data_IF_445392452313
#
_entry.id   IF_445392452313
#
_cell.length_a   1.000
_cell.length_b   1.000
_cell.length_c   1.000
_cell.angle_alpha   90.00
_cell.angle_beta   90.00
_cell.angle_gamma   90.00
#
_symmetry.space_group_name_H-M   'P 1'
#
loop_
_entity.id
_entity.type
_entity.pdbx_description
1 polymer ?
#
# COMPACT_ATOMS: atom_id res chain seq x y z
N UNK A 1 8.43 -5.24 -0.58
CA UNK A 1 8.14 -5.32 0.31
C UNK A 1 6.65 -4.72 0.66
N UNK A 2 5.96 -3.84 -0.23
CA UNK A 2 4.36 -3.51 -0.36
C UNK A 2 3.99 -4.06 -1.48
N UNK A 3 5.21 -3.70 -2.59
CA UNK A 3 4.04 -3.82 -3.78
C UNK A 3 2.70 -3.41 -4.28
N UNK A 4 1.89 -3.81 -4.99
CA UNK A 4 0.62 -3.38 -5.63
C UNK A 4 0.14 -2.84 -4.72
N UNK A 5 -0.93 -2.06 -5.17
CA UNK A 5 -1.77 -1.14 -4.01
C UNK A 5 -3.19 -1.73 -3.88
N UNK A 6 -3.87 -2.66 -4.78
CA UNK A 6 -4.88 -3.15 -3.97
C UNK A 6 -4.43 -4.57 -3.60
N UNK A 7 -4.70 -4.76 -2.10
CA UNK A 7 -4.87 -6.39 -1.71
C UNK A 7 -4.85 -7.29 -2.07
N UNK A 8 -5.47 -7.75 -2.81
CA UNK A 8 -6.54 -8.70 -3.64
C UNK A 8 -5.55 -9.41 -4.33
N UNK A 9 -4.68 -8.22 -5.27
CA UNK A 9 -3.88 -8.38 -6.68
C UNK A 9 -2.28 -8.96 -5.74
N UNK A 10 -2.08 -8.95 -4.28
CA UNK A 10 -0.92 -8.52 -3.97
C UNK A 10 -0.60 -10.29 -3.05
N UNK A 11 0.63 -10.01 -4.08
CA UNK A 11 1.59 -11.59 -3.10
C UNK A 11 1.69 -12.17 -1.95
N UNK A 12 1.60 -12.88 -1.29
CA UNK A 12 2.12 -14.06 -0.01
C UNK A 12 3.27 -13.54 0.10
N UNK A 13 3.48 -13.22 0.88
CA UNK A 13 5.01 -12.48 2.01
C UNK A 13 5.28 -11.07 1.76
N UNK A 14 4.55 -10.52 0.98
CA UNK A 14 4.74 -8.72 1.24
C UNK A 14 3.63 -8.68 1.92
N UNK A 15 3.97 -7.27 2.71
CA UNK A 15 2.90 -6.18 4.03
C UNK A 15 1.48 -6.64 3.73
N UNK A 16 1.14 -6.08 2.65
CA UNK A 16 -0.21 -6.34 1.69
C UNK A 16 -0.63 -7.57 1.55
N UNK A 17 0.06 -8.44 1.08
CA UNK A 17 -0.44 -9.55 0.72
C UNK A 17 -0.60 -10.90 2.23
N UNK A 18 -0.26 -10.62 3.25
CA UNK A 18 -0.32 -10.87 4.18
C UNK A 18 -1.26 -10.47 5.54
N UNK A 19 -1.63 -9.19 5.29
CA UNK A 19 -2.19 -8.42 6.93
C UNK A 19 -3.18 -7.24 6.48
N UNK A 20 -3.30 -6.84 4.64
CA UNK A 20 -4.34 -5.91 4.41
C UNK A 20 -5.81 -6.74 3.91
N UNK A 21 -6.85 -5.83 4.37
CA UNK A 21 -7.96 -6.44 3.99
C UNK A 21 -8.49 -5.87 2.19
N UNK A 22 -9.05 -6.87 1.71
CA UNK A 22 -10.27 -6.29 0.31
C UNK A 22 -10.64 -4.84 0.43
N UNK A 23 -10.92 -4.68 -0.60
CA UNK A 23 -11.67 -3.71 -0.16
C UNK A 23 -12.98 -3.87 -0.32
N UNK A 24 -13.50 -2.69 1.10
CA UNK A 24 -14.81 -2.48 0.97
C UNK A 24 -15.90 -2.51 0.13
N UNK A 25 -17.63 -2.86 0.36
CA UNK A 25 -18.50 -2.67 -0.70
C UNK A 25 -18.35 -1.44 -0.88
N UNK A 26 -17.68 -0.01 -0.23
CA UNK A 26 -18.19 1.15 -0.84
C UNK A 26 -16.26 1.50 -1.55
N UNK A 27 -15.79 0.76 -2.14
CA UNK A 27 -14.48 0.74 -2.52
C UNK A 27 -12.96 1.31 -1.81
N UNK A 28 -13.42 1.79 -0.57
CA UNK A 28 -12.19 1.85 0.52
C UNK A 28 -10.87 1.03 0.46
N UNK A 29 -9.71 1.42 0.48
CA UNK A 29 -8.65 0.29 0.18
C UNK A 29 -8.11 0.54 1.26
N UNK A 30 -8.12 -0.94 2.32
CA UNK A 30 -7.35 -0.41 3.61
C UNK A 30 -5.66 -1.12 3.38
N UNK A 31 -5.04 -0.67 2.61
CA UNK A 31 -3.79 -1.35 2.72
C UNK A 31 -2.38 -1.90 3.43
N UNK A 32 -3.15 -0.94 4.61
CA UNK A 32 -1.98 -1.20 5.87
C UNK A 32 -0.50 0.02 5.43
N UNK A 33 0.04 0.05 4.78
CA UNK A 33 1.19 0.91 4.13
C UNK A 33 1.05 1.66 3.40
N UNK A 34 1.47 3.19 3.23
CA UNK A 34 1.81 3.97 2.72
C UNK A 34 3.55 3.84 2.38
N UNK A 35 3.66 4.49 1.01
CA UNK A 35 4.98 4.21 0.51
C UNK A 35 5.54 4.86 -0.60
N UNK A 36 6.42 6.01 -0.44
CA UNK A 36 6.72 6.81 -1.53
C UNK A 36 7.30 6.58 -2.48
N UNK A 37 6.27 6.62 -3.70
CA UNK A 37 6.07 6.07 -5.42
C UNK A 37 7.38 6.51 -5.95
N UNK A 38 8.59 7.80 -5.80
CA UNK A 38 9.33 8.33 -6.46
C UNK A 38 10.50 8.84 -5.33
N UNK A 39 11.60 9.27 -5.81
CA UNK A 39 12.34 10.01 -4.75
C UNK A 39 12.12 11.16 -4.84
N UNK A 40 11.41 12.17 -5.24
CA UNK A 40 11.03 13.24 -5.41
C UNK A 40 9.75 12.93 -4.65
N UNK A 41 8.53 12.16 -4.25
CA UNK A 41 7.92 12.31 -3.57
C UNK A 41 8.65 11.75 -2.22
N UNK A 42 9.48 10.62 -2.14
CA UNK A 42 10.50 10.69 -0.81
C UNK A 42 10.61 11.66 0.03
N UNK A 43 11.44 12.59 -0.86
CA UNK A 43 12.39 13.55 -0.79
C UNK A 43 11.16 14.94 -0.10
N UNK A 44 9.87 14.96 -0.64
CA UNK A 44 8.63 16.12 -0.38
C UNK A 44 8.42 15.33 1.22
N UNK A 45 7.66 14.10 1.24
CA UNK A 45 6.87 13.37 2.20
C UNK A 45 7.60 13.56 3.47
N UNK A 46 9.20 13.38 3.28
CA UNK A 46 10.12 13.18 4.58
C UNK A 46 10.10 14.63 5.30
N UNK A 47 9.76 15.73 4.16
CA UNK A 47 9.82 17.29 5.32
C UNK A 47 8.19 17.62 5.08
N UNK A 48 7.31 17.23 5.22
CA UNK A 48 5.83 17.26 5.60
C UNK A 48 5.45 17.17 6.57
#
# INVERSE_FOLDING_TARGET
MMRVTNPTDALCGTIRGNFAQAPGDDGGIFNMVHGSHSRDSARREIVL
#
